data_IF_863663226545
#
_entry.id   IF_863663226545
#
_cell.length_a   1.000
_cell.length_b   1.000
_cell.length_c   1.000
_cell.angle_alpha   90.00
_cell.angle_beta   90.00
_cell.angle_gamma   90.00
#
_symmetry.space_group_name_H-M   'P 1'
#
loop_
_entity.id
_entity.type
_entity.pdbx_description
1 polymer ?
#
# COMPACT_ATOMS: atom_id res chain seq x y z
N UNK A 1 26.24 36.05 21.40
CA UNK A 1 25.15 37.06 21.83
C UNK A 1 24.41 37.85 20.47
N UNK A 2 24.71 37.41 19.33
CA UNK A 2 24.58 38.33 18.04
C UNK A 2 23.10 37.77 17.63
N UNK A 3 22.37 36.84 17.88
CA UNK A 3 20.90 36.68 17.93
C UNK A 3 20.31 37.27 18.45
N UNK A 4 20.35 37.71 19.85
CA UNK A 4 18.96 38.02 20.71
C UNK A 4 19.20 39.63 19.99
N UNK A 5 19.74 40.17 19.57
CA UNK A 5 19.75 41.80 19.67
C UNK A 5 18.97 41.75 18.09
N UNK A 6 19.05 40.80 17.19
CA UNK A 6 18.29 40.48 15.83
C UNK A 6 16.53 40.64 16.37
N UNK A 7 16.67 39.56 17.40
CA UNK A 7 15.00 39.46 17.93
C UNK A 7 14.51 41.01 18.62
N UNK A 8 15.27 41.46 18.86
CA UNK A 8 15.31 42.84 19.45
C UNK A 8 14.50 43.73 18.14
N UNK A 9 14.94 43.70 17.16
CA UNK A 9 15.08 44.65 16.11
C UNK A 9 13.95 44.34 14.86
N UNK A 10 13.16 42.98 15.01
CA UNK A 10 12.11 42.57 14.48
C UNK A 10 11.06 42.24 14.93
N UNK A 11 10.90 42.57 16.10
CA UNK A 11 9.91 42.76 16.68
C UNK A 11 9.26 41.60 17.31
N UNK A 12 8.85 41.36 18.02
CA UNK A 12 7.41 40.18 18.65
C UNK A 12 6.84 39.52 17.61
N UNK A 13 6.82 38.07 17.44
CA UNK A 13 6.16 36.93 16.31
C UNK A 13 4.83 37.69 16.24
N UNK A 14 4.24 38.56 14.91
CA UNK A 14 2.55 38.86 14.90
C UNK A 14 2.16 37.64 14.57
N UNK A 15 0.72 38.32 14.40
CA UNK A 15 -0.28 37.01 14.64
C UNK A 15 -0.05 36.96 13.55
N UNK A 16 0.38 37.11 12.29
CA UNK A 16 0.47 36.90 11.15
C UNK A 16 1.80 36.19 10.33
N UNK A 17 2.58 36.46 10.99
CA UNK A 17 3.86 35.38 11.34
C UNK A 17 3.51 33.52 11.73
N UNK A 18 2.78 34.05 12.95
CA UNK A 18 2.34 32.69 13.77
C UNK A 18 1.29 32.37 12.27
N UNK A 19 0.03 32.50 11.62
CA UNK A 19 -0.87 32.02 10.86
C UNK A 19 0.44 31.12 9.94
N UNK A 20 1.32 32.07 9.30
CA UNK A 20 2.08 32.12 7.91
C UNK A 20 2.87 30.28 8.61
N UNK A 21 3.31 30.12 9.73
CA UNK A 21 4.14 29.23 10.15
C UNK A 21 3.34 28.15 10.48
N UNK A 22 2.57 28.65 11.18
CA UNK A 22 1.23 27.34 11.36
C UNK A 22 0.98 26.51 9.96
N UNK A 23 0.57 27.50 8.86
CA UNK A 23 0.07 26.88 7.58
C UNK A 23 1.12 25.97 6.41
N UNK A 24 2.75 26.62 7.03
CA UNK A 24 3.95 25.69 6.09
C UNK A 24 3.82 24.57 7.12
N UNK A 25 3.84 24.51 8.51
CA UNK A 25 3.83 23.14 9.42
C UNK A 25 2.50 22.21 8.67
N UNK A 26 1.70 22.55 8.51
CA UNK A 26 0.24 21.93 8.32
C UNK A 26 1.12 21.22 6.87
N UNK A 27 1.40 22.06 6.41
CA UNK A 27 1.54 21.31 4.35
C UNK A 27 2.89 20.56 4.98
N UNK A 28 4.13 20.51 5.99
CA UNK A 28 4.70 19.85 5.78
C UNK A 28 4.58 18.12 6.47
N UNK A 29 3.12 18.13 7.39
CA UNK A 29 2.98 17.07 7.83
C UNK A 29 2.20 16.67 6.59
N UNK A 30 1.54 16.95 5.78
CA UNK A 30 0.16 16.41 5.04
C UNK A 30 1.21 15.34 3.97
N UNK A 31 2.38 15.61 3.32
CA UNK A 31 3.13 14.15 2.75
C UNK A 31 3.42 13.04 3.50
N UNK A 32 3.82 13.26 4.31
CA UNK A 32 4.62 11.98 4.94
C UNK A 32 2.98 11.23 5.47
N UNK A 33 1.88 11.85 5.57
CA UNK A 33 0.69 11.37 6.12
C UNK A 33 0.09 10.32 4.89
N UNK A 34 -0.19 11.00 3.86
CA UNK A 34 -0.28 9.95 2.67
C UNK A 34 0.89 9.22 2.26
N UNK A 35 2.21 9.27 2.49
CA UNK A 35 2.93 7.97 2.43
C UNK A 35 2.83 6.91 2.90
N UNK A 36 2.64 7.28 4.80
CA UNK A 36 2.72 6.10 5.96
C UNK A 36 1.30 5.20 5.56
N UNK A 37 0.10 6.05 4.53
CA UNK A 37 -1.07 5.69 4.45
C UNK A 37 -0.85 4.31 3.53
N UNK A 38 0.42 4.20 3.21
CA UNK A 38 0.44 2.88 2.83
C UNK A 38 0.65 1.49 2.61
N UNK A 39 1.13 1.64 4.49
CA UNK A 39 1.28 0.92 5.01
C UNK A 39 0.55 0.05 5.39
N UNK A 40 -1.01 0.97 5.42
CA UNK A 40 -2.25 0.43 6.13
C UNK A 40 -2.83 -0.06 4.99
N UNK A 41 -3.05 0.22 4.09
CA UNK A 41 -3.47 0.17 2.78
C UNK A 41 -3.23 -1.01 2.02
N UNK A 42 -1.59 -1.26 1.84
CA UNK A 42 -1.29 -2.50 1.44
C UNK A 42 -0.53 -3.64 2.76
N UNK A 43 -1.12 -3.58 3.85
CA UNK A 43 -1.28 -4.32 4.71
C UNK A 43 -1.57 -5.57 4.32
N UNK A 44 -1.07 -6.75 4.88
CA UNK A 44 -1.13 -8.21 4.39
C UNK A 44 -2.22 -9.23 5.32
N UNK A 45 -3.29 -9.04 5.46
CA UNK A 45 -4.62 -9.43 6.56
C UNK A 45 -3.94 -10.92 6.18
N UNK A 46 -4.29 -11.82 7.72
CA UNK A 46 -4.20 -12.95 7.83
C UNK A 46 -5.17 -13.44 6.77
N UNK A 47 -5.06 -14.75 5.96
CA UNK A 47 -5.72 -15.07 4.75
C UNK A 47 -5.26 -16.80 4.52
N UNK A 48 -6.82 -17.33 3.92
CA UNK A 48 -6.81 -18.88 4.03
C UNK A 48 -7.46 -19.02 2.83
N UNK A 49 -7.44 -20.35 2.17
CA UNK A 49 -7.76 -20.77 1.11
C UNK A 49 -9.54 -20.51 1.10
N UNK A 50 -9.56 -20.10 -0.18
CA UNK A 50 -11.17 -20.58 -0.46
C UNK A 50 -11.40 -21.92 -0.81
N UNK A 51 -12.28 -22.44 -0.41
CA UNK A 51 -12.96 -23.86 -1.02
C UNK A 51 -13.94 -23.82 -1.85
N UNK A 52 -14.04 -24.39 -2.81
CA UNK A 52 -15.13 -24.36 -3.61
C UNK A 52 -16.14 -24.89 -3.57
N UNK A 53 -17.39 -23.91 -3.89
CA UNK A 53 -18.58 -24.14 -2.87
C UNK A 53 -18.93 -26.07 -3.48
N UNK A 54 -18.14 -26.39 -4.76
CA UNK A 54 -18.45 -28.28 -5.35
C UNK A 54 -18.09 -28.95 -4.09
N UNK A 55 -17.02 -28.57 -3.16
CA UNK A 55 -16.02 -29.68 -2.20
C UNK A 55 -17.06 -29.52 -0.74
N UNK A 56 -17.67 -28.50 -0.63
CA UNK A 56 -18.53 -27.80 0.19
C UNK A 56 -20.15 -28.48 0.45
N UNK A 57 -20.73 -29.21 -0.50
CA UNK A 57 -21.73 -29.42 -1.05
C UNK A 57 -22.50 -30.98 0.19
N UNK A 58 -21.61 -31.20 1.34
CA UNK A 58 -22.05 -32.21 2.24
C UNK A 58 -21.81 -32.10 3.47
N UNK A 59 -21.66 -30.95 3.81
CA UNK A 59 -21.51 -30.59 5.72
C UNK A 59 -22.17 -29.18 5.92
N UNK A 60 -23.35 -29.38 6.73
CA UNK A 60 -24.21 -28.26 7.63
C UNK A 60 -23.30 -27.76 8.79
N UNK A 61 -21.86 -27.01 8.64
CA UNK A 61 -20.97 -25.85 8.97
C UNK A 61 -20.16 -25.85 8.73
N UNK A 62 -19.94 -24.70 8.27
CA UNK A 62 -18.20 -24.57 7.48
C UNK A 62 -17.08 -24.31 8.63
N UNK A 63 -17.15 -24.02 10.00
CA UNK A 63 -16.18 -23.47 10.88
C UNK A 63 -15.62 -24.66 11.76
N UNK A 64 -16.69 -25.67 11.92
CA UNK A 64 -15.36 -26.38 13.29
C UNK A 64 -14.85 -27.62 12.21
N UNK A 65 -15.57 -27.87 11.20
CA UNK A 65 -14.69 -28.83 10.00
C UNK A 65 -13.38 -28.39 9.39
N UNK A 66 -12.81 -26.93 9.36
CA UNK A 66 -12.17 -26.00 8.60
C UNK A 66 -10.39 -26.68 8.44
N UNK A 67 -10.46 -27.46 10.04
CA UNK A 67 -9.50 -27.81 9.99
C UNK A 67 -9.22 -29.17 9.68
N UNK A 68 -10.22 -30.12 8.85
CA UNK A 68 -9.67 -31.07 8.05
C UNK A 68 -9.72 -30.59 6.56
N UNK A 69 -9.97 -29.84 5.97
CA UNK A 69 -9.53 -29.27 4.40
C UNK A 69 -8.28 -28.45 4.10
N UNK A 70 -7.91 -27.69 5.22
CA UNK A 70 -6.83 -26.58 5.84
C UNK A 70 -5.58 -27.69 6.37
N UNK A 71 -4.74 -28.34 5.46
CA UNK A 71 -3.65 -28.90 5.99
C UNK A 71 -2.41 -28.23 7.24
N UNK A 72 -1.94 -29.02 7.71
CA UNK A 72 -0.63 -28.40 8.73
C UNK A 72 0.69 -27.61 7.71
N UNK A 73 0.87 -26.65 8.33
CA UNK A 73 1.74 -25.70 7.78
C UNK A 73 3.24 -27.13 7.53
N UNK A 74 3.42 -28.17 8.07
CA UNK A 74 4.41 -28.90 7.81
C UNK A 74 4.03 -29.93 6.54
N UNK A 75 2.84 -30.34 6.83
CA UNK A 75 2.39 -30.98 5.69
C UNK A 75 2.16 -30.49 4.27
N UNK A 76 1.71 -29.36 4.36
CA UNK A 76 2.23 -28.48 2.77
C UNK A 76 3.34 -28.12 2.93
N UNK A 77 4.23 -27.95 3.44
CA UNK A 77 5.74 -27.90 3.18
C UNK A 77 6.47 -28.66 2.76
N UNK A 78 6.48 -30.18 3.75
CA UNK A 78 6.72 -31.86 2.48
C UNK A 78 6.52 -31.82 0.98
N UNK A 79 4.67 -31.88 1.14
CA UNK A 79 3.92 -31.61 -0.51
C UNK A 79 4.40 -30.27 -1.18
N UNK A 80 5.07 -29.48 -0.55
CA UNK A 80 5.24 -28.23 -1.78
C UNK A 80 6.43 -29.00 -2.81
N UNK A 81 7.29 -29.64 -1.85
CA UNK A 81 8.65 -30.24 -2.79
C UNK A 81 7.97 -30.71 -4.20
N UNK A 82 6.67 -31.70 -3.96
CA UNK A 82 5.98 -32.89 -5.19
C UNK A 82 5.48 -31.74 -6.25
N UNK A 83 4.68 -31.04 -5.59
CA UNK A 83 3.97 -30.09 -6.81
C UNK A 83 4.42 -28.78 -7.52
N UNK A 84 5.74 -28.72 -7.30
CA UNK A 84 6.65 -26.97 -7.26
C UNK A 84 5.77 -26.13 -6.62
N UNK A 85 5.45 -26.35 -5.65
CA UNK A 85 4.64 -24.75 -4.66
C UNK A 85 5.71 -24.01 -4.33
N UNK A 86 5.58 -22.81 -4.55
CA UNK A 86 6.44 -21.69 -4.04
C UNK A 86 6.06 -21.44 -2.37
N UNK A 87 6.94 -21.11 -1.55
CA UNK A 87 6.80 -21.57 0.07
C UNK A 87 5.60 -20.46 0.47
N UNK A 88 5.06 -19.41 -0.64
CA UNK A 88 4.39 -18.97 0.33
C UNK A 88 2.55 -19.68 -0.02
N UNK A 89 2.72 -20.64 -0.91
CA UNK A 89 1.36 -20.65 -1.88
C UNK A 89 1.01 -21.66 -0.78
N UNK A 90 -0.63 -21.27 0.00
CA UNK A 90 -1.37 -22.46 0.92
C UNK A 90 -2.01 -23.80 -0.02
N UNK A 91 -2.02 -24.54 0.50
CA UNK A 91 -2.30 -26.02 -0.02
C UNK A 91 -4.00 -25.51 0.48
N UNK A 92 -4.96 -26.80 -0.42
CA UNK A 92 -6.25 -26.83 0.53
C UNK A 92 -6.17 -28.86 -0.32
N UNK A 93 -6.67 -29.54 0.43
CA UNK A 93 -6.98 -30.92 0.00
C UNK A 93 -8.87 -31.47 0.13
N UNK A 94 -9.29 -31.61 -0.64
CA UNK A 94 -10.46 -32.75 -1.13
C UNK A 94 -10.48 -33.64 -0.12
N UNK A 95 -11.17 -33.93 0.45
CA UNK A 95 -11.83 -35.18 1.71
C UNK A 95 -13.21 -35.78 0.87
N UNK A 96 -12.87 -36.44 -0.34
CA UNK A 96 -13.91 -37.11 -0.47
C UNK A 96 -14.57 -38.29 0.97
N UNK A 97 -15.64 -38.31 1.43
CA UNK A 97 -15.91 -38.99 2.67
C UNK A 97 -15.84 -40.63 2.33
N UNK A 98 -15.67 -40.93 1.13
CA UNK A 98 -15.19 -42.36 0.87
C UNK A 98 -14.36 -43.08 0.96
N UNK A 99 -13.10 -41.89 1.57
CA UNK A 99 -11.37 -42.67 2.08
C UNK A 99 -12.17 -43.34 3.34
N UNK A 100 -11.59 -44.55 3.68
CA UNK A 100 -11.72 -44.72 5.29
C UNK A 100 -10.91 -44.25 6.09
N UNK A 101 -11.65 -44.20 7.43
CA UNK A 101 -11.24 -43.78 8.57
C UNK A 101 -9.62 -44.35 8.88
N UNK A 102 -8.50 -43.47 8.59
CA UNK A 102 -7.31 -43.47 8.51
C UNK A 102 -6.03 -42.63 7.88
N UNK A 103 -6.42 -42.30 6.55
CA UNK A 103 -5.62 -41.63 5.79
C UNK A 103 -6.43 -40.62 4.94
N UNK A 104 -5.79 -39.22 5.85
CA UNK A 104 -5.99 -38.27 5.14
C UNK A 104 -5.49 -37.71 3.40
N UNK A 105 -5.40 -38.55 2.14
CA UNK A 105 -4.91 -38.60 1.37
C UNK A 105 -5.76 -38.34 0.40
N UNK A 106 -6.27 -37.15 0.22
CA UNK A 106 -6.63 -36.48 -0.94
C UNK A 106 -5.15 -35.93 -1.76
N UNK A 107 -5.77 -35.53 -3.05
CA UNK A 107 -4.76 -34.75 -3.79
C UNK A 107 -4.93 -33.70 -3.31
N UNK A 108 -3.50 -33.25 -3.25
CA UNK A 108 -3.60 -31.72 -2.54
C UNK A 108 -3.40 -30.99 -3.71
N UNK A 109 -3.78 -29.69 -3.39
CA UNK A 109 -4.22 -29.01 -4.69
C UNK A 109 -3.35 -27.57 -4.43
N UNK A 110 -3.13 -26.93 -5.61
CA UNK A 110 -2.81 -25.32 -5.19
C UNK A 110 -3.74 -24.16 -5.60
N UNK A 111 -4.20 -23.79 -4.35
CA UNK A 111 -4.91 -22.41 -4.10
C UNK A 111 -4.47 -21.02 -4.84
N UNK A 112 -6.01 -20.85 -5.74
CA UNK A 112 -5.39 -19.43 -6.79
C UNK A 112 -6.80 -18.61 -5.88
N UNK A 113 -7.52 -18.83 -4.98
CA UNK A 113 -8.67 -17.97 -4.30
C UNK A 113 -8.41 -17.48 -2.73
N UNK A 114 -8.30 -17.04 -2.41
CA UNK A 114 -8.28 -16.65 -1.16
C UNK A 114 -9.60 -16.16 -0.33
N UNK A 115 -9.23 -16.25 1.08
CA UNK A 115 -10.17 -15.82 2.17
C UNK A 115 -9.96 -14.89 3.13
N UNK A 116 -9.71 -13.49 3.07
CA UNK A 116 -8.78 -12.66 3.60
C UNK A 116 -9.50 -12.09 5.43
N UNK A 117 -8.90 -12.65 6.34
CA UNK A 117 -9.49 -11.96 7.49
C UNK A 117 -9.75 -10.64 7.69
N UNK A 118 -10.85 -9.67 8.09
CA UNK A 118 -11.43 -8.55 8.03
C UNK A 118 -11.71 -7.93 9.29
N UNK A 119 -11.10 -8.96 10.55
CA UNK A 119 -10.66 -8.51 11.70
C UNK A 119 -10.26 -7.13 12.65
N UNK A 120 -9.27 -6.49 11.47
CA UNK A 120 -8.29 -5.86 11.44
C UNK A 120 -8.33 -4.53 10.84
N UNK A 121 -8.30 -5.24 9.15
CA UNK A 121 -8.55 -4.23 8.39
C UNK A 121 -9.24 -4.70 7.53
N UNK A 122 -11.17 -3.57 7.47
CA UNK A 122 -12.28 -3.62 6.40
C UNK A 122 -11.68 -4.21 4.72
N UNK A 123 -10.62 -3.49 4.26
CA UNK A 123 -10.20 -3.83 2.98
C UNK A 123 -9.03 -3.40 2.81
N UNK A 124 -8.28 -3.95 2.07
CA UNK A 124 -6.85 -3.75 1.49
C UNK A 124 -6.70 -3.93 -0.23
N UNK A 125 -5.60 -3.17 -0.54
CA UNK A 125 -5.19 -3.56 -1.92
C UNK A 125 -4.60 -5.05 -2.42
N UNK A 126 -3.74 -5.32 -0.86
CA UNK A 126 -3.52 -6.71 -0.95
C UNK A 126 -4.68 -7.87 -1.20
N UNK A 127 -5.86 -7.66 -0.96
CA UNK A 127 -6.83 -8.00 -0.87
C UNK A 127 -7.79 -7.95 -2.61
N UNK A 128 -7.76 -6.84 -2.44
CA UNK A 128 -8.76 -6.59 -3.72
C UNK A 128 -7.89 -7.33 -5.05
N UNK A 129 -6.58 -6.94 -5.39
CA UNK A 129 -5.73 -7.37 -6.09
C UNK A 129 -5.16 -9.02 -6.21
N UNK A 130 -5.63 -9.54 -4.60
CA UNK A 130 -4.84 -10.86 -4.22
C UNK A 130 -3.37 -10.93 -4.74
N UNK A 131 -2.88 -9.77 -4.35
CA UNK A 131 -1.15 -9.26 -4.53
C UNK A 131 0.14 -10.47 -3.35
N UNK A 132 -0.81 -11.62 -3.23
CA UNK A 132 -0.17 -12.69 -2.35
C UNK A 132 0.77 -13.51 -2.90
N UNK A 133 1.80 -14.20 -2.15
CA UNK A 133 2.40 -15.66 -2.86
C UNK A 133 3.24 -15.24 -3.77
N UNK A 134 2.73 -15.42 -5.52
CA UNK A 134 3.31 -15.35 -6.28
C UNK A 134 3.31 -13.98 -6.82
N UNK A 135 2.06 -13.19 -6.37
CA UNK A 135 2.01 -11.83 -6.59
C UNK A 135 2.24 -10.29 -5.79
N UNK A 136 3.55 -11.31 -4.86
CA UNK A 136 4.40 -10.02 -3.69
C UNK A 136 4.82 -8.88 -4.11
N UNK A 137 5.50 -9.46 -5.58
CA UNK A 137 6.19 -8.92 -6.22
C UNK A 137 5.53 -7.24 -6.97
N UNK A 138 4.46 -7.41 -6.88
CA UNK A 138 3.30 -6.34 -7.50
C UNK A 138 3.43 -5.54 -6.33
N UNK A 139 3.30 -5.52 -4.98
CA UNK A 139 3.56 -4.74 -4.07
C UNK A 139 4.75 -3.92 -3.94
N UNK A 140 5.63 -4.72 -3.65
CA UNK A 140 7.38 -4.30 -3.90
C UNK A 140 7.43 -3.32 -4.80
N UNK A 141 6.74 -3.63 -6.43
CA UNK A 141 6.65 -2.88 -7.45
C UNK A 141 6.23 -1.36 -7.17
N UNK A 142 4.83 -1.49 -6.87
CA UNK A 142 4.50 -0.30 -6.06
C UNK A 142 5.46 0.91 -5.44
N UNK A 143 6.02 0.31 -4.36
CA UNK A 143 6.24 1.00 -3.20
C UNK A 143 8.10 1.44 -4.14
N UNK A 144 8.43 0.57 -5.05
CA UNK A 144 10.12 0.81 -5.70
C UNK A 144 9.50 2.04 -6.62
N UNK A 145 8.39 1.68 -7.51
CA UNK A 145 8.27 3.17 -8.13
C UNK A 145 8.42 4.25 -7.64
N UNK A 146 7.27 4.41 -5.98
CA UNK A 146 7.14 5.49 -5.84
C UNK A 146 8.41 6.24 -5.06
N UNK A 147 9.57 5.17 -4.45
CA UNK A 147 10.57 5.97 -4.28
C UNK A 147 11.70 6.25 -5.93
N UNK A 148 11.51 5.57 -6.82
CA UNK A 148 12.09 5.75 -8.07
C UNK A 148 11.23 7.25 -8.30
N UNK A 149 10.10 7.78 -7.88
CA UNK A 149 9.76 8.80 -8.56
C UNK A 149 10.02 9.61 -7.84
N UNK A 150 10.34 9.39 -6.18
CA UNK A 150 10.60 10.33 -5.05
C UNK A 150 12.08 10.65 -5.41
N UNK A 151 12.97 9.95 -5.56
CA UNK A 151 14.33 10.66 -6.36
C UNK A 151 14.14 11.65 -7.69
N UNK A 152 13.59 11.06 -8.55
CA UNK A 152 12.96 11.92 -9.74
C UNK A 152 12.49 13.05 -9.73
N UNK A 153 11.58 13.51 -8.44
CA UNK A 153 11.17 14.83 -7.84
C UNK A 153 12.11 15.88 -7.12
N UNK A 154 13.21 14.89 -6.57
CA UNK A 154 13.72 15.72 -5.70
C UNK A 154 14.97 16.75 -6.78
N UNK A 155 14.93 16.10 -7.88
CA UNK A 155 15.72 16.56 -8.65
C UNK A 155 15.26 17.74 -9.58
N UNK A 156 14.27 17.60 -10.69
CA UNK A 156 13.56 18.38 -10.87
C UNK A 156 12.35 19.27 -10.12
N UNK A 157 11.79 19.25 -9.27
CA UNK A 157 11.41 20.09 -8.22
C UNK A 157 12.65 21.13 -7.46
N UNK A 158 13.62 20.96 -7.08
CA UNK A 158 14.53 21.92 -6.64
C UNK A 158 14.51 22.08 -7.97
N UNK A 159 15.21 22.14 -9.24
CA UNK A 159 15.68 22.76 -10.21
C UNK A 159 14.47 23.93 -10.73
N UNK A 160 13.52 23.20 -10.65
CA UNK A 160 12.13 23.84 -10.78
C UNK A 160 12.15 25.44 -9.79
N UNK A 161 12.47 24.88 -8.65
CA UNK A 161 12.22 25.96 -7.28
C UNK A 161 13.10 27.12 -7.30
N UNK A 162 14.32 26.77 -8.04
CA UNK A 162 15.52 27.91 -8.29
C UNK A 162 15.29 28.72 -9.40
N UNK A 163 14.51 28.29 -10.72
CA UNK A 163 14.59 28.87 -11.96
C UNK A 163 13.22 29.49 -11.72
N UNK A 164 12.07 29.07 -11.28
CA UNK A 164 10.45 29.78 -11.21
C UNK A 164 10.18 30.28 -10.45
N UNK A 165 11.28 30.05 -9.28
CA UNK A 165 10.22 30.58 -7.45
C UNK A 165 9.90 29.52 -6.55
N UNK A 166 10.20 29.87 -5.64
CA UNK A 166 9.70 28.95 -4.68
C UNK A 166 8.17 28.72 -4.34
N UNK A 167 7.58 30.09 -4.53
CA UNK A 167 6.16 29.68 -4.08
C UNK A 167 5.16 29.03 -5.34
N UNK A 168 5.28 29.75 -6.32
CA UNK A 168 4.23 29.02 -7.73
C UNK A 168 4.95 27.40 -7.82
N UNK A 169 6.25 26.61 -7.48
CA UNK A 169 6.52 25.90 -7.83
C UNK A 169 5.67 24.88 -6.40
N UNK A 170 5.95 25.58 -5.02
CA UNK A 170 4.82 25.22 -3.81
C UNK A 170 3.31 24.42 -4.38
N UNK A 171 3.37 25.71 -4.37
CA UNK A 171 1.68 25.64 -5.38
C UNK A 171 1.10 24.51 -6.23
N UNK A 172 2.19 24.37 -7.33
CA UNK A 172 1.91 23.29 -8.14
C UNK A 172 2.18 21.96 -7.95
N UNK A 173 3.07 21.69 -6.45
CA UNK A 173 3.79 20.46 -6.45
C UNK A 173 2.02 20.11 -6.00
N UNK A 174 1.57 20.73 -5.03
CA UNK A 174 0.08 21.03 -4.28
C UNK A 174 -0.55 20.43 -5.62
N UNK A 175 -0.93 20.66 -6.48
CA UNK A 175 -1.98 20.39 -7.37
C UNK A 175 -1.81 18.82 -8.06
N UNK A 176 -1.13 18.76 -7.81
CA UNK A 176 -0.22 17.45 -8.97
C UNK A 176 -0.10 16.12 -7.48
N UNK A 177 0.26 16.76 -6.31
CA UNK A 177 -0.53 15.57 -4.96
C UNK A 177 -1.68 15.29 -5.39
N UNK A 178 -2.41 16.40 -5.08
CA UNK A 178 -3.90 16.20 -5.34
C UNK A 178 -4.55 15.43 -6.41
N UNK A 179 -4.34 16.07 -7.87
CA UNK A 179 -4.22 15.00 -8.87
C UNK A 179 -3.88 13.46 -8.90
N UNK A 180 -2.81 12.88 -8.72
CA UNK A 180 -2.37 12.39 -7.78
C UNK A 180 -2.92 11.16 -6.97
N UNK A 181 -3.03 11.86 -6.12
CA UNK A 181 -4.00 11.28 -4.90
C UNK A 181 -5.19 10.55 -5.13
N UNK A 182 -6.15 11.43 -6.19
CA UNK A 182 -7.06 11.63 -6.97
C UNK A 182 -7.66 9.97 -7.82
N UNK A 183 -6.11 10.29 -8.91
CA UNK A 183 -6.24 9.14 -9.40
C UNK A 183 -6.02 7.57 -8.60
N UNK A 184 -5.17 8.05 -7.74
CA UNK A 184 -4.70 6.53 -6.69
C UNK A 184 -6.26 6.29 -5.59
N UNK A 185 -7.33 7.17 -5.79
CA UNK A 185 -8.40 7.23 -4.65
C UNK A 185 -9.58 6.42 -5.60
N UNK A 186 -9.61 6.57 -6.82
CA UNK A 186 -10.13 5.90 -8.13
C UNK A 186 -9.73 4.32 -8.85
N UNK A 187 -8.42 4.21 -8.77
CA UNK A 187 -7.69 3.39 -9.08
C UNK A 187 -8.42 1.79 -9.10
N UNK A 188 -8.58 1.95 -7.88
CA UNK A 188 -9.53 0.20 -7.96
C UNK A 188 -10.86 -0.04 -8.45
N UNK A 189 -11.10 0.55 -9.23
CA UNK A 189 -12.43 0.06 -9.88
C UNK A 189 -12.43 -1.02 -10.33
N UNK A 190 -13.36 -2.11 -9.18
CA UNK A 190 -14.17 -3.66 -10.37
C UNK A 190 -14.09 -3.49 -12.12
N UNK A 191 -14.87 -2.21 -12.25
CA UNK A 191 -14.93 -2.38 -13.76
C UNK A 191 -14.40 -2.10 -14.59
N UNK A 192 -13.01 -2.22 -14.70
CA UNK A 192 -11.88 -1.29 -15.40
C UNK A 192 -11.28 -2.75 -15.62
N UNK A 193 -10.91 -3.64 -15.11
CA UNK A 193 -9.66 -4.62 -15.13
C UNK A 193 -8.42 -4.38 -14.50
N UNK A 194 -8.53 -5.24 -13.72
CA UNK A 194 -7.00 -5.41 -13.06
C UNK A 194 -6.15 -4.62 -13.42
N UNK A 195 -5.69 -4.64 -14.75
CA UNK A 195 -3.97 -4.27 -15.44
C UNK A 195 -4.37 -2.98 -15.78
N UNK A 196 -5.29 -2.02 -16.37
CA UNK A 196 -5.71 -1.23 -15.97
C UNK A 196 -5.61 0.08 -15.27
N UNK A 197 -6.50 -0.80 -13.96
CA UNK A 197 -6.86 -0.18 -12.32
C UNK A 197 -5.27 0.02 -11.44
N UNK A 198 -4.16 -1.31 -11.68
CA UNK A 198 -3.18 -1.14 -11.30
C UNK A 198 -1.91 -0.40 -11.96
N UNK A 199 -1.94 -0.11 -13.38
CA UNK A 199 -0.94 0.87 -14.04
C UNK A 199 -1.57 2.42 -13.72
N UNK A 200 -2.83 2.78 -13.37
CA UNK A 200 -3.06 3.84 -13.13
C UNK A 200 -2.93 4.14 -11.64
N UNK A 201 -2.71 3.39 -10.65
CA UNK A 201 -2.45 3.53 -9.02
C UNK A 201 -0.99 3.58 -9.25
N UNK A 202 -0.21 2.64 -10.01
CA UNK A 202 0.92 3.20 -10.23
C UNK A 202 1.28 4.45 -10.75
N UNK A 203 0.80 5.17 -11.72
CA UNK A 203 0.91 6.24 -12.15
C UNK A 203 1.19 7.49 -11.30
N UNK A 204 -0.75 6.98 -10.72
CA UNK A 204 -1.31 8.07 -9.67
C UNK A 204 0.44 8.46 -8.44
N UNK A 205 0.66 7.23 -8.09
CA UNK A 205 2.03 6.70 -6.64
C UNK A 205 3.24 7.81 -7.24
N UNK A 206 3.43 7.51 -8.43
CA UNK A 206 4.86 8.20 -9.11
C UNK A 206 4.53 9.45 -8.86
N UNK A 207 3.21 10.45 -9.62
CA UNK A 207 3.23 11.46 -9.25
C UNK A 207 3.25 12.33 -8.21
N UNK A 208 2.29 11.60 -6.95
CA UNK A 208 2.29 12.39 -5.61
C UNK A 208 3.87 12.16 -5.18
N UNK A 209 4.56 10.71 -5.37
CA UNK A 209 6.12 10.88 -5.13
C UNK A 209 6.83 12.11 -5.47
N UNK A 210 7.06 11.62 -6.85
CA UNK A 210 7.51 13.43 -7.75
C UNK A 210 7.55 14.19 -6.90
N UNK A 211 5.91 15.00 -6.87
CA UNK A 211 5.40 16.65 -6.19
C UNK A 211 5.67 16.45 -4.35
N UNK A 212 5.61 15.44 -4.25
CA UNK A 212 6.09 15.55 -2.66
C UNK A 212 7.57 16.47 -1.75
N UNK A 213 7.95 15.96 -2.68
CA UNK A 213 9.33 16.24 -2.09
C UNK A 213 9.77 18.05 -2.86
N UNK A 214 8.90 18.07 -4.03
CA UNK A 214 8.90 19.63 -3.99
C UNK A 214 8.16 20.48 -3.01
N UNK A 215 7.32 20.30 -2.86
CA UNK A 215 6.49 20.74 -1.26
C UNK A 215 7.40 20.71 -0.03
N UNK A 216 8.15 19.45 0.34
CA UNK A 216 9.43 19.52 1.58
C UNK A 216 10.39 20.49 1.40
N UNK A 217 11.53 20.34 0.15
CA UNK A 217 11.77 21.20 0.15
C UNK A 217 11.80 22.95 -0.31
N UNK A 218 10.77 23.08 -0.17
CA UNK A 218 10.28 24.70 -0.84
C UNK A 218 9.30 25.24 -0.02
N UNK A 219 8.97 24.61 1.05
CA UNK A 219 8.12 24.86 2.54
C UNK A 219 9.58 25.27 3.87
N UNK A 220 10.18 23.91 3.85
CA UNK A 220 11.59 24.33 4.63
C UNK A 220 12.16 25.52 4.53
N UNK A 221 12.90 26.07 3.01
CA UNK A 221 13.13 26.97 3.04
C UNK A 221 12.38 28.51 2.86
N UNK A 222 11.04 28.38 2.65
CA UNK A 222 9.99 29.63 3.12
C UNK A 222 9.99 29.68 4.39
N UNK A 223 10.27 28.82 5.39
CA UNK A 223 10.55 28.92 6.73
C UNK A 223 11.07 29.61 7.05
N UNK A 224 12.45 29.44 6.98
CA UNK A 224 13.36 30.14 7.11
C UNK A 224 13.37 31.66 6.77
N UNK A 225 12.84 31.90 5.99
CA UNK A 225 12.91 33.54 5.72
C UNK A 225 11.58 34.24 6.21
#
# INVERSE_FOLDING_TARGET
>A
MQFDDFYKTVGVFGRYQKVKYFLICLTYMLPPIMVYTWTFTAATPSFRCRISEEDMYEDKHPNDLLHHYIPSESQCREYQSQISLRECQRCYQNINKSYSYGENNGPLKACNSFIFDRTYYQSTLVEEWSMVCNEVTLKTFVQTIFFFGYMIGSLIFGILSDKFGRRPIMGISFLIISLGSFVCAFAPQQKLGFEISYVLFLFGRFLVACATRGVALTGFVIGMH
#
